data_IF_909648996046
#
_entry.id   IF_909648996046
#
_cell.length_a   1.000
_cell.length_b   1.000
_cell.length_c   1.000
_cell.angle_alpha   90.00
_cell.angle_beta   90.00
_cell.angle_gamma   90.00
#
_symmetry.space_group_name_H-M   'P 1'
#
loop_
_entity.id
_entity.type
_entity.pdbx_description
1 polymer ?
#
# COMPACT_ATOMS: atom_id res chain seq x y z
N UNK A 1 -27.61 -12.60 0.40
CA UNK A 1 -25.83 -12.28 0.45
C UNK A 1 -25.96 -13.23 2.36
N UNK A 2 -25.75 -14.49 2.39
CA UNK A 2 -25.86 -14.93 3.77
C UNK A 2 -24.35 -15.50 4.54
N UNK A 3 -23.99 -15.32 5.49
CA UNK A 3 -23.01 -15.77 5.96
C UNK A 3 -22.14 -17.06 5.29
N UNK A 4 -23.12 -17.74 5.27
CA UNK A 4 -22.82 -18.74 5.03
C UNK A 4 -22.30 -19.22 3.21
N UNK A 5 -22.31 -18.19 2.90
CA UNK A 5 -22.05 -17.99 1.34
C UNK A 5 -20.77 -18.66 1.31
N UNK A 6 -20.43 -19.18 0.33
CA UNK A 6 -19.04 -19.61 -0.52
C UNK A 6 -18.38 -18.08 -0.54
N UNK A 7 -17.19 -17.89 0.10
CA UNK A 7 -15.95 -16.74 -0.80
C UNK A 7 -16.32 -17.15 -2.15
N UNK A 8 -16.39 -18.29 -3.13
CA UNK A 8 -16.91 -17.91 -4.29
C UNK A 8 -17.58 -17.40 -4.99
N UNK A 9 -18.62 -17.21 -4.42
CA UNK A 9 -19.94 -16.43 -4.85
C UNK A 9 -19.95 -15.21 -4.60
N UNK A 10 -19.02 -14.54 -4.20
CA UNK A 10 -18.23 -13.32 -4.40
C UNK A 10 -17.92 -12.91 -5.76
N UNK A 11 -18.58 -11.49 -6.28
CA UNK A 11 -18.08 -10.78 -7.68
C UNK A 11 -16.99 -10.71 -7.62
N UNK A 12 -15.69 -11.02 -8.56
CA UNK A 12 -14.53 -10.80 -8.77
C UNK A 12 -13.44 -11.18 -8.33
N UNK A 13 -13.84 -12.89 -7.27
CA UNK A 13 -12.86 -14.14 -6.88
C UNK A 13 -13.49 -14.97 -7.50
N UNK A 14 -12.15 -14.89 -8.64
CA UNK A 14 -11.46 -16.34 -9.36
C UNK A 14 -11.41 -17.52 -8.52
N UNK A 15 -11.50 -18.71 -9.08
CA UNK A 15 -10.72 -19.96 -8.12
C UNK A 15 -9.31 -19.83 -7.77
N UNK A 16 -8.23 -18.72 -8.60
CA UNK A 16 -7.03 -18.80 -7.83
C UNK A 16 -7.35 -17.75 -6.56
N UNK A 17 -7.85 -16.80 -6.55
CA UNK A 17 -8.55 -15.91 -5.39
C UNK A 17 -8.81 -16.46 -4.65
N UNK A 18 -9.53 -17.56 -4.80
CA UNK A 18 -10.38 -18.37 -3.59
C UNK A 18 -9.51 -19.63 -3.02
N UNK A 19 -8.58 -20.31 -3.90
CA UNK A 19 -7.48 -20.92 -3.08
C UNK A 19 -6.83 -20.41 -2.34
N UNK A 20 -5.99 -18.70 -2.91
CA UNK A 20 -5.45 -17.87 -1.90
C UNK A 20 -5.67 -17.43 -0.76
N UNK A 21 -7.15 -17.41 -0.64
CA UNK A 21 -8.09 -17.32 0.64
C UNK A 21 -8.20 -18.13 1.36
N UNK A 22 -8.51 -19.30 0.92
CA UNK A 22 -8.24 -20.79 1.41
C UNK A 22 -6.96 -21.17 2.40
N UNK A 23 -5.83 -20.65 1.63
CA UNK A 23 -4.68 -20.64 2.67
C UNK A 23 -4.94 -19.79 3.61
N UNK A 24 -5.42 -18.86 4.04
CA UNK A 24 -5.98 -17.81 4.67
C UNK A 24 -6.97 -18.52 5.86
N UNK A 25 -7.33 -19.74 5.57
CA UNK A 25 -8.33 -19.90 6.55
C UNK A 25 -9.59 -19.72 6.01
N UNK A 26 -10.08 -19.06 5.13
CA UNK A 26 -11.42 -18.21 4.83
C UNK A 26 -11.97 -18.94 3.47
N UNK A 27 -12.98 -19.54 4.22
CA UNK A 27 -13.88 -20.58 3.12
C UNK A 27 -15.32 -19.81 2.52
N UNK A 28 -15.46 -18.90 3.61
CA UNK A 28 -17.01 -18.41 3.80
C UNK A 28 -16.90 -16.73 4.02
N UNK A 29 -17.95 -16.26 3.65
CA UNK A 29 -18.64 -15.15 4.06
C UNK A 29 -18.27 -14.59 5.87
N UNK A 30 -18.49 -15.67 6.47
CA UNK A 30 -18.22 -15.17 7.91
C UNK A 30 -16.84 -15.23 7.79
N UNK A 31 -16.29 -16.14 7.54
CA UNK A 31 -14.80 -16.47 7.86
C UNK A 31 -14.14 -15.08 7.87
N UNK A 32 -14.50 -14.54 6.59
CA UNK A 32 -14.10 -12.66 6.20
C UNK A 32 -14.53 -11.60 7.22
N UNK A 33 -15.69 -11.42 7.12
CA UNK A 33 -15.83 -10.89 8.49
C UNK A 33 -15.42 -11.19 10.11
N UNK A 34 -15.37 -11.81 10.25
CA UNK A 34 -14.19 -12.60 11.59
C UNK A 34 -12.75 -12.31 11.00
N UNK A 35 -12.17 -12.13 10.34
CA UNK A 35 -10.58 -12.33 9.90
C UNK A 35 -9.88 -11.13 10.73
N UNK A 36 -9.45 -11.36 11.89
CA UNK A 36 -8.88 -10.08 12.64
C UNK A 36 -7.27 -9.56 11.98
N UNK A 37 -7.83 -8.52 12.09
CA UNK A 37 -5.87 -8.07 11.43
C UNK A 37 -4.19 -8.14 12.45
N UNK A 38 -3.99 -8.76 11.91
CA UNK A 38 -2.80 -9.29 12.48
C UNK A 38 -2.00 -8.21 13.10
N UNK A 39 -1.99 -6.52 13.01
CA UNK A 39 -1.39 -5.19 13.84
C UNK A 39 -2.33 -4.47 13.39
N UNK A 40 -2.08 -3.22 13.82
CA UNK A 40 -2.41 -1.94 13.40
C UNK A 40 -0.91 -1.31 12.96
N UNK A 41 -1.72 -0.01 12.11
CA UNK A 41 -0.44 1.28 11.99
C UNK A 41 -1.00 2.50 12.17
N UNK A 42 -0.42 2.46 12.66
CA UNK A 42 -0.79 3.91 13.25
C UNK A 42 -0.25 4.95 12.42
N UNK A 43 -1.23 5.75 11.56
CA UNK A 43 -0.57 6.75 10.90
C UNK A 43 -1.30 8.08 11.00
N UNK A 44 -1.85 8.03 12.12
CA UNK A 44 -2.51 9.35 12.72
C UNK A 44 -1.80 10.56 13.04
N UNK A 45 -0.30 10.43 12.79
CA UNK A 45 0.60 11.21 13.07
C UNK A 45 1.81 11.37 12.08
N UNK A 46 1.96 12.72 11.31
CA UNK A 46 2.93 12.40 10.08
C UNK A 46 4.65 12.65 11.25
N UNK A 47 5.43 12.22 10.66
CA UNK A 47 6.97 12.25 10.81
C UNK A 47 8.00 13.19 9.89
N UNK A 48 8.68 13.60 10.13
CA UNK A 48 9.85 14.17 9.00
C UNK A 48 10.64 13.18 8.36
N UNK A 49 11.47 13.60 7.45
CA UNK A 49 12.31 12.75 6.43
C UNK A 49 13.06 12.58 7.75
N UNK A 50 13.75 13.39 8.94
CA UNK A 50 15.23 13.30 9.35
C UNK A 50 14.78 12.55 10.51
N UNK A 51 13.66 12.78 11.19
CA UNK A 51 13.34 11.83 12.10
C UNK A 51 12.68 10.68 11.94
N UNK A 52 12.55 10.11 10.89
CA UNK A 52 11.90 8.45 10.77
C UNK A 52 13.79 7.75 10.81
N UNK A 53 13.63 7.03 11.11
CA UNK A 53 14.70 5.78 11.02
C UNK A 53 14.63 4.48 10.81
N UNK A 54 15.67 4.00 9.85
CA UNK A 54 15.81 3.03 8.83
C UNK A 54 14.90 1.42 9.69
N UNK A 55 13.59 1.05 9.09
CA UNK A 55 13.14 0.38 9.75
C UNK A 55 11.76 0.57 10.08
N UNK A 56 11.68 1.92 9.99
CA UNK A 56 9.96 3.09 10.90
C UNK A 56 9.41 2.54 9.78
N UNK A 57 7.81 2.46 10.05
CA UNK A 57 6.94 2.61 9.94
C UNK A 57 6.33 4.24 9.79
N UNK A 58 6.23 4.78 8.98
CA UNK A 58 5.89 6.30 9.29
C UNK A 58 4.84 7.00 7.91
N UNK A 59 3.89 7.97 8.52
CA UNK A 59 3.18 8.86 7.22
C UNK A 59 4.39 10.42 7.56
N UNK A 60 4.73 10.51 5.68
CA UNK A 60 5.24 11.92 5.80
C UNK A 60 4.27 12.54 4.90
N UNK A 61 4.41 13.62 5.18
CA UNK A 61 4.11 14.67 4.28
C UNK A 61 4.86 15.38 3.52
N UNK A 62 4.35 15.23 2.25
CA UNK A 62 5.60 15.38 1.37
C UNK A 62 5.20 16.10 0.01
N UNK A 63 5.76 16.95 -0.53
CA UNK A 63 5.98 17.51 -2.03
C UNK A 63 6.39 17.06 -3.20
N UNK A 64 6.10 16.16 -3.90
CA UNK A 64 7.00 15.98 -5.17
C UNK A 64 7.91 16.58 -5.91
N UNK A 65 9.05 16.22 -6.22
CA UNK A 65 9.96 17.12 -6.87
C UNK A 65 10.06 16.47 -8.47
N UNK A 66 9.49 15.61 -8.42
CA UNK A 66 9.50 15.16 -10.17
C UNK A 66 8.44 13.71 -9.96
N UNK A 67 8.44 14.02 -11.48
CA UNK A 67 7.30 12.60 -11.83
C UNK A 67 7.81 11.65 -11.61
N UNK A 68 6.92 10.28 -11.61
CA UNK A 68 7.85 9.17 -11.68
C UNK A 68 8.42 8.68 -12.63
N UNK A 69 9.33 7.38 -12.18
CA UNK A 69 10.48 7.55 -13.73
C UNK A 69 10.49 5.81 -13.63
N UNK A 70 10.13 5.19 -14.34
CA UNK A 70 10.26 3.70 -14.51
C UNK A 70 11.73 2.86 -15.02
N UNK A 71 12.37 2.53 -14.50
CA UNK A 71 13.35 1.87 -14.37
C UNK A 71 13.18 0.00 -14.72
N UNK A 72 13.62 -0.49 -15.68
CA UNK A 72 13.87 -1.81 -15.75
C UNK A 72 15.14 -2.48 -15.40
N UNK A 73 15.08 -3.04 -14.36
CA UNK A 73 16.63 -3.01 -13.79
C UNK A 73 17.31 -4.15 -14.13
N UNK A 74 16.35 -5.32 -14.55
CA UNK A 74 16.36 -7.18 -15.01
C UNK A 74 15.06 -7.53 -15.31
N UNK A 75 15.29 -8.79 -16.03
CA UNK A 75 13.95 -9.38 -16.35
C UNK A 75 13.10 -9.62 -15.27
N UNK A 76 11.74 -9.28 -14.75
CA UNK A 76 11.10 -9.45 -13.64
C UNK A 76 11.43 -8.54 -12.36
N UNK A 77 11.85 -7.36 -12.63
CA UNK A 77 12.41 -6.70 -11.79
C UNK A 77 12.26 -5.22 -12.17
N UNK A 78 10.90 -4.56 -12.43
CA UNK A 78 11.01 -3.21 -12.75
C UNK A 78 10.99 -2.43 -11.04
N UNK A 79 11.45 -0.92 -11.28
CA UNK A 79 11.28 0.13 -10.42
C UNK A 79 10.93 1.25 -10.26
N UNK A 80 9.70 1.77 -10.26
CA UNK A 80 9.39 3.17 -10.38
C UNK A 80 9.76 4.10 -9.41
N UNK A 81 10.45 5.12 -9.29
CA UNK A 81 11.09 6.20 -8.47
C UNK A 81 10.26 7.43 -8.68
N UNK A 82 9.93 8.43 -7.67
CA UNK A 82 10.21 9.33 -7.46
C UNK A 82 10.59 10.15 -6.70
N UNK A 83 11.14 11.60 -6.65
CA UNK A 83 11.89 12.43 -5.79
C UNK A 83 10.56 13.17 -5.05
N UNK A 84 10.46 12.99 -3.66
CA UNK A 84 9.97 14.00 -2.94
C UNK A 84 10.62 14.97 -1.92
N UNK A 85 10.64 15.59 -0.63
CA UNK A 85 10.80 16.41 -0.11
C UNK A 85 9.81 16.87 1.10
N UNK A 86 10.56 17.40 2.03
CA UNK A 86 9.90 18.13 3.36
C UNK A 86 10.82 19.18 3.71
N UNK A 87 10.36 19.68 4.98
CA UNK A 87 11.18 20.92 5.34
C UNK A 87 12.80 19.95 5.83
N UNK A 88 12.82 18.85 6.30
CA UNK A 88 13.75 18.52 6.78
C UNK A 88 14.53 17.49 5.63
N UNK A 89 14.29 17.49 4.70
CA UNK A 89 15.04 16.70 3.48
C UNK A 89 14.58 16.46 2.42
N UNK A 90 15.33 15.38 2.05
CA UNK A 90 15.13 14.77 0.30
C UNK A 90 14.39 12.74 0.34
N UNK A 91 13.90 12.46 -0.30
CA UNK A 91 13.60 11.23 -0.01
C UNK A 91 13.01 10.46 -1.11
N UNK A 92 13.45 9.38 -1.93
CA UNK A 92 13.02 8.42 -2.61
C UNK A 92 12.21 8.04 -2.45
N UNK A 93 11.15 7.80 -3.16
CA UNK A 93 9.71 6.98 -2.88
C UNK A 93 10.34 5.93 -3.90
N UNK A 94 9.83 4.38 -3.69
CA UNK A 94 10.75 3.39 -4.32
C UNK A 94 9.22 2.20 -4.32
N UNK A 95 8.74 2.07 -5.68
CA UNK A 95 7.75 0.70 -6.13
C UNK A 95 8.43 -0.30 -6.79
N UNK A 96 8.74 -1.35 -6.04
CA UNK A 96 8.71 -2.19 -6.75
C UNK A 96 7.55 -3.28 -7.66
N UNK A 97 8.04 -3.63 -8.78
CA UNK A 97 7.20 -4.25 -9.75
C UNK A 97 5.57 -3.86 -9.90
N UNK A 98 5.66 -2.86 -9.72
CA UNK A 98 4.34 -1.69 -9.82
C UNK A 98 4.79 -0.56 -10.96
N UNK A 99 4.40 -1.15 -11.90
CA UNK A 99 4.74 0.01 -13.07
C UNK A 99 3.59 1.05 -13.22
N UNK A 100 2.49 1.15 -13.02
CA UNK A 100 0.98 1.40 -13.17
C UNK A 100 0.92 3.05 -11.65
N UNK A 101 2.52 2.96 -11.01
CA UNK A 101 2.39 3.87 -9.94
C UNK A 101 3.13 5.27 -10.73
N UNK A 102 3.55 5.12 -11.85
CA UNK A 102 4.02 5.96 -12.44
C UNK A 102 2.29 7.32 -12.29
N UNK A 103 1.61 6.89 -12.84
CA UNK A 103 0.73 7.29 -12.44
C UNK A 103 -0.24 7.95 -11.31
N UNK A 104 0.53 7.54 -9.74
CA UNK A 104 0.03 7.25 -8.65
C UNK A 104 0.53 9.17 -8.20
N UNK A 105 0.84 9.66 -8.71
CA UNK A 105 1.62 11.06 -7.85
C UNK A 105 2.39 11.80 -9.31
N UNK A 106 1.99 13.47 -9.28
CA UNK A 106 2.53 14.19 -10.35
C UNK A 106 3.71 14.94 -9.40
N UNK A 107 4.25 15.81 -10.15
CA UNK A 107 5.58 16.48 -9.65
C UNK A 107 4.77 17.65 -9.21
N UNK A 108 5.53 18.44 -7.59
CA UNK A 108 4.88 19.89 -7.17
C UNK A 108 3.42 19.28 -6.57
N UNK A 109 2.69 18.07 -6.35
CA UNK A 109 1.70 17.58 -5.84
C UNK A 109 2.40 17.19 -4.04
N UNK A 110 1.56 17.56 -2.86
CA UNK A 110 1.52 17.15 -2.07
C UNK A 110 0.80 15.91 -1.55
N UNK A 111 1.81 14.86 -0.44
CA UNK A 111 0.74 14.16 -0.50
C UNK A 111 1.22 13.55 1.01
N UNK A 112 0.46 12.34 1.43
CA UNK A 112 1.00 11.74 2.75
C UNK A 112 1.69 10.39 2.11
N UNK A 113 2.66 10.54 2.28
CA UNK A 113 3.01 8.66 2.05
C UNK A 113 3.66 7.98 3.07
N UNK A 114 2.77 7.11 3.06
CA UNK A 114 2.92 6.06 4.27
C UNK A 114 3.58 4.82 3.93
N UNK A 115 4.58 4.07 4.69
CA UNK A 115 5.37 3.30 4.42
C UNK A 115 6.61 2.95 5.24
N UNK A 116 7.44 2.13 4.98
CA UNK A 116 8.60 1.59 5.50
C UNK A 116 9.84 2.50 4.95
N UNK A 117 10.43 2.94 6.08
CA UNK A 117 11.76 3.78 5.44
C UNK A 117 13.06 3.01 5.56
N UNK A 118 13.92 3.11 4.55
CA UNK A 118 14.91 2.78 4.20
C UNK A 118 16.13 3.41 4.35
N UNK A 119 17.20 3.51 5.14
CA UNK A 119 18.50 4.14 4.81
C UNK A 119 19.83 3.46 4.46
N UNK A 120 19.87 2.65 4.53
CA UNK A 120 20.90 1.44 3.76
C UNK A 120 21.60 2.10 2.69
N UNK A 121 21.14 2.72 1.66
CA UNK A 121 21.58 2.90 0.33
C UNK A 121 21.30 4.48 0.07
N UNK A 122 20.89 5.44 1.07
CA UNK A 122 19.98 6.76 1.04
C UNK A 122 18.94 6.60 1.36
N UNK A 123 18.42 7.30 1.61
CA UNK A 123 16.64 7.84 2.03
C UNK A 123 15.94 7.33 0.94
N UNK A 124 14.93 6.32 1.74
CA UNK A 124 13.87 5.85 0.30
C UNK A 124 12.71 5.17 1.25
N UNK A 125 11.38 5.47 0.96
CA UNK A 125 10.55 4.63 1.35
C UNK A 125 10.32 3.56 0.71
N UNK A 126 10.04 2.07 0.81
CA UNK A 126 9.46 1.37 -0.27
C UNK A 126 8.41 0.76 0.06
N UNK A 127 7.96 0.76 -0.69
CA UNK A 127 6.13 0.92 -1.67
C UNK A 127 5.42 1.50 -0.92
N UNK A 128 5.64 2.69 -0.63
CA UNK A 128 4.63 3.41 -0.30
C UNK A 128 3.20 3.38 -0.82
N UNK A 129 2.43 3.80 -0.01
CA UNK A 129 0.89 3.72 -0.08
C UNK A 129 0.91 5.48 -0.12
N UNK A 130 0.27 6.21 -0.88
CA UNK A 130 -0.13 7.61 -1.34
C UNK A 130 -1.16 7.90 -0.89
N UNK A 131 -1.45 8.42 -0.19
CA UNK A 131 -2.83 9.21 0.37
C UNK A 131 -2.73 10.86 -0.13
N UNK A 132 -3.96 11.43 -0.06
CA UNK A 132 -4.08 12.77 -0.74
C UNK A 132 -4.74 13.31 1.18
N UNK A 133 -5.01 12.39 1.85
CA UNK A 133 -5.67 13.12 3.45
C UNK A 133 -4.85 11.74 4.45
N UNK A 134 -4.49 12.44 5.06
CA UNK A 134 -3.83 11.94 6.45
C UNK A 134 -4.59 10.40 6.40
N UNK A 135 -4.55 9.04 6.65
CA UNK A 135 -5.13 7.85 6.57
C UNK A 135 -5.64 7.19 8.22
N UNK A 136 -4.86 7.75 9.30
CA UNK A 136 -5.18 7.52 10.26
C UNK A 136 -4.73 5.99 10.63
N UNK A 137 -5.10 5.54 11.66
CA UNK A 137 -5.07 3.69 12.10
C UNK A 137 -5.32 2.81 10.61
N UNK A 138 -4.30 2.73 10.30
CA UNK A 138 -4.78 1.15 9.36
C UNK A 138 -4.44 -0.23 9.95
N UNK A 139 -5.31 -1.42 9.86
CA UNK A 139 -5.07 -2.69 9.95
C UNK A 139 -4.29 -3.27 9.13
N UNK A 140 -3.25 -4.25 9.40
CA UNK A 140 -2.65 -4.98 8.76
C UNK A 140 -2.67 -6.31 8.52
N UNK A 141 -3.70 -6.76 7.48
CA UNK A 141 -4.17 -7.82 7.43
C UNK A 141 -2.94 -9.28 6.90
N UNK A 142 -2.98 -10.95 7.42
CA UNK A 142 -2.14 -11.25 6.78
C UNK A 142 -1.97 -11.39 5.18
N UNK A 143 -1.11 -11.24 4.87
CA UNK A 143 -1.46 -12.03 3.18
C UNK A 143 -0.36 -12.88 2.75
N UNK A 144 -1.04 -13.80 1.83
CA UNK A 144 -0.18 -14.92 1.31
C UNK A 144 0.02 -14.78 -0.34
N UNK A 145 0.83 -15.04 -1.49
CA UNK A 145 0.95 -15.62 -2.17
C UNK A 145 -0.44 -15.86 -3.18
N UNK A 146 -0.86 -14.73 -4.08
CA UNK A 146 -1.96 -14.34 -4.41
C UNK A 146 -2.95 -13.75 -4.40
N UNK A 147 -2.36 -13.10 -3.22
CA UNK A 147 -3.48 -12.00 -2.05
C UNK A 147 -2.56 -10.76 -1.53
N UNK A 148 -2.78 -9.43 -2.60
CA UNK A 148 -2.67 -8.30 -1.98
C UNK A 148 -2.80 -7.61 -0.54
N UNK A 149 -2.89 -6.94 0.35
CA UNK A 149 -2.58 -6.32 1.25
C UNK A 149 -4.16 -5.36 0.68
N UNK A 150 -3.79 -4.54 -0.44
CA UNK A 150 -5.30 -3.88 -0.94
C UNK A 150 -6.07 -4.75 -1.84
N UNK A 151 -6.18 -5.94 -1.55
CA UNK A 151 -7.24 -6.82 -2.59
C UNK A 151 -8.15 -7.31 -0.90
N UNK A 152 -7.23 -8.08 0.09
CA UNK A 152 -7.82 -8.35 1.43
C UNK A 152 -8.62 -7.25 1.88
N UNK A 153 -8.45 -6.05 2.32
CA UNK A 153 -8.79 -4.71 2.37
C UNK A 153 -9.96 -4.54 1.68
N UNK A 154 -10.79 -4.44 0.45
CA UNK A 154 -11.42 -4.74 -0.45
C UNK A 154 -12.42 -5.65 -0.01
N UNK A 155 -12.28 -6.76 0.42
CA UNK A 155 -13.30 -7.73 1.01
C UNK A 155 -13.50 -8.00 2.39
N UNK A 156 -12.48 -7.58 3.04
CA UNK A 156 -12.57 -7.53 4.59
C UNK A 156 -13.24 -6.01 5.12
N UNK A 157 -13.89 -5.82 4.67
CA UNK A 157 -14.39 -4.16 5.12
C UNK A 157 -13.24 -3.38 5.54
N UNK A 158 -12.36 -3.25 5.34
CA UNK A 158 -10.78 -2.34 5.60
C UNK A 158 -10.73 -1.40 5.16
N UNK A 159 -9.36 -0.51 5.06
CA UNK A 159 -9.62 0.98 5.54
C UNK A 159 -10.34 1.60 4.67
N UNK A 160 -10.38 3.13 4.62
CA UNK A 160 -11.03 3.76 3.58
C UNK A 160 -9.55 3.94 2.87
N UNK A 161 -10.61 4.33 1.30
CA UNK A 161 -9.77 4.47 0.17
C UNK A 161 -8.59 5.38 0.83
N UNK A 162 -7.08 4.53 -0.10
CA UNK A 162 -6.36 5.30 -0.61
C UNK A 162 -6.56 5.91 -1.68
N UNK A 163 -6.18 7.28 -2.04
CA UNK A 163 -6.66 7.76 -3.25
C UNK A 163 -6.21 8.00 -4.39
N UNK A 164 -5.46 7.01 -4.47
CA UNK A 164 -5.06 6.06 -5.88
C UNK A 164 -5.96 5.29 -6.48
N UNK A 165 -7.42 5.17 -6.23
CA UNK A 165 -8.00 3.83 -6.82
C UNK A 165 -9.07 4.47 -7.87
N UNK A 166 -9.25 5.34 -7.43
CA UNK A 166 -9.59 6.97 -8.72
C UNK A 166 -9.27 7.07 -9.91
N UNK A 167 -8.65 6.42 -10.28
CA UNK A 167 -7.75 7.16 -11.63
C UNK A 167 -8.12 5.77 -12.84
N UNK A 168 -9.26 5.69 -12.80
CA UNK A 168 -9.39 4.55 -14.21
C UNK A 168 -10.32 5.88 -14.74
N UNK A 169 -10.16 6.41 -15.77
CA UNK A 169 -10.25 6.97 -17.89
C UNK A 169 -9.71 6.59 -18.13
#
# INVERSE_FOLDING_TARGET
MKLTDSITDLKGIGPRKAEAFGKLGLFSMHDVLYHFPRKYRDYSKTSCIMGAKHGDYVALELKLKSDPKLARVRRGLDITTARAFDQSGEITLAWYNQPYRMKAVVAGECVYACGRVDRMHGVKMINPSIYRQLPGILPVYPVCAGLSQKLHDAHGGGAPNDGIVHQHH
#
